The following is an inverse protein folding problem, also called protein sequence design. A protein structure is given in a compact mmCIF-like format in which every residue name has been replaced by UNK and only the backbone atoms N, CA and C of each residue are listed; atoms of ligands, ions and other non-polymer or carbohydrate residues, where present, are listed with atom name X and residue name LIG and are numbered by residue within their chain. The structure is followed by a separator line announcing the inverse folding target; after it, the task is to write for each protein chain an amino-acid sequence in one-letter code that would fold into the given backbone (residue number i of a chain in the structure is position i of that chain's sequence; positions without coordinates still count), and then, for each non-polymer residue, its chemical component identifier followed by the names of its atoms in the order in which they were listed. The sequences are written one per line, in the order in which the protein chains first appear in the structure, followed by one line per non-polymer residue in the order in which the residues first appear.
data_IF_548154154581
#
_entry.id   IF_548154154581
#
_cell.length_a   1.000
_cell.length_b   1.000
_cell.length_c   1.000
_cell.angle_alpha   90.00
_cell.angle_beta   90.00
_cell.angle_gamma   90.00
#
_symmetry.space_group_name_H-M   'P 1'
#
loop_
_entity.id
_entity.type
_entity.pdbx_description
1 polymer ?
#
# COMPACT_ATOMS: atom_id res chain seq x y z
N UNK A 1 10.84 -16.11 2.00
CA UNK A 1 9.74 -15.52 2.64
C UNK A 1 9.42 -14.64 1.96
N UNK A 2 8.07 -14.54 0.96
CA UNK A 2 7.49 -13.32 0.36
C UNK A 2 6.79 -12.84 0.61
N UNK A 3 6.39 -11.24 0.57
CA UNK A 3 5.70 -10.10 1.40
C UNK A 3 4.94 -9.82 0.47
N UNK A 4 3.21 -10.15 0.33
CA UNK A 4 2.55 -9.51 -0.35
C UNK A 4 2.28 -8.17 -0.26
N UNK A 5 2.15 -7.14 -1.48
CA UNK A 5 2.09 -6.18 -1.18
C UNK A 5 1.44 -5.57 -2.49
N UNK A 6 1.04 -4.36 -2.65
CA UNK A 6 0.52 -4.01 -3.80
C UNK A 6 1.38 -2.41 -3.85
N UNK A 7 1.69 -1.76 -5.55
CA UNK A 7 2.91 -0.78 -5.56
C UNK A 7 1.78 -0.02 -6.55
N UNK A 8 2.05 1.45 -7.07
CA UNK A 8 1.59 2.24 -7.29
C UNK A 8 2.62 3.53 -7.81
N UNK A 9 2.58 4.05 -8.62
CA UNK A 9 2.91 5.43 -8.68
C UNK A 9 4.73 5.71 -8.72
N UNK A 10 5.31 6.83 -8.88
CA UNK A 10 6.63 6.61 -8.31
C UNK A 10 6.94 8.07 -7.84
N UNK A 11 8.68 7.84 -7.35
CA UNK A 11 8.83 8.79 -6.72
C UNK A 11 9.17 8.56 -5.01
N UNK A 12 8.74 9.65 -3.89
CA UNK A 12 9.44 9.35 -2.58
C UNK A 12 8.43 8.52 -2.54
N UNK A 13 9.16 7.42 -2.07
CA UNK A 13 8.04 6.42 -1.27
C UNK A 13 6.86 6.45 -0.13
N UNK A 14 5.85 5.78 0.09
CA UNK A 14 4.83 6.05 1.13
C UNK A 14 4.48 4.37 1.21
N UNK A 15 4.56 4.24 2.48
CA UNK A 15 4.26 3.11 2.69
C UNK A 15 2.93 3.06 3.66
N UNK A 16 2.17 2.34 3.15
CA UNK A 16 0.56 2.43 4.19
C UNK A 16 0.29 0.47 4.48
N UNK A 17 -0.33 0.75 6.22
CA UNK A 17 -0.19 -0.31 7.03
C UNK A 17 -1.62 -0.83 7.10
N UNK A 18 -2.12 -1.59 6.76
CA UNK A 18 -3.65 -1.95 7.62
C UNK A 18 -3.69 -2.09 8.96
N UNK A 19 -4.83 -2.16 9.07
CA UNK A 19 -5.31 -2.70 10.47
C UNK A 19 -5.23 -4.20 10.79
N UNK A 20 -6.13 -4.44 11.88
CA UNK A 20 -6.56 -6.08 12.63
C UNK A 20 -7.29 -6.30 11.13
N UNK A 21 -7.58 -7.78 10.97
CA UNK A 21 -8.26 -8.32 9.68
C UNK A 21 -8.33 -8.03 8.72
N UNK A 22 -7.70 -7.03 7.91
CA UNK A 22 -7.55 -6.21 7.04
C UNK A 22 -5.98 -7.05 5.94
N UNK A 23 -6.24 -6.56 4.59
CA UNK A 23 -4.91 -6.04 3.96
C UNK A 23 -4.96 -5.08 3.55
N UNK A 24 -3.79 -5.15 2.07
CA UNK A 24 -3.55 -4.02 1.52
C UNK A 24 -4.51 -3.43 0.83
N UNK A 25 -5.49 -4.56 0.43
CA UNK A 25 -6.70 -3.63 -0.82
C UNK A 25 -7.72 -2.36 0.07
N UNK A 26 -7.75 -2.59 1.33
CA UNK A 26 -8.31 -1.64 2.20
C UNK A 26 -7.70 -0.34 1.78
N UNK A 27 -6.65 -0.14 1.08
CA UNK A 27 -6.01 1.42 0.55
C UNK A 27 -6.82 1.41 -0.60
N UNK A 28 -6.94 0.71 -1.57
CA UNK A 28 -7.93 0.93 -2.69
C UNK A 28 -8.33 2.26 -3.40
N UNK A 29 -9.41 2.58 -2.27
CA UNK A 29 -9.92 4.09 -2.51
C UNK A 29 -9.13 5.30 -2.83
N UNK A 30 -8.08 5.63 -2.17
CA UNK A 30 -7.11 5.96 -1.85
C UNK A 30 -5.67 6.14 -2.79
N UNK A 31 -5.21 5.01 -2.95
CA UNK A 31 -4.08 4.86 -3.67
C UNK A 31 -3.89 5.22 -5.40
N UNK A 32 -5.07 5.75 -6.07
CA UNK A 32 -4.59 6.38 -7.11
C UNK A 32 -4.02 8.07 -6.83
N UNK A 33 -4.91 8.78 -6.01
CA UNK A 33 -4.70 9.70 -5.71
C UNK A 33 -3.11 10.42 -4.55
N UNK A 34 -2.81 9.17 -4.09
CA UNK A 34 -1.52 9.13 -3.45
C UNK A 34 -0.41 9.05 -4.15
N UNK A 35 -0.71 8.02 -5.50
CA UNK A 35 0.21 7.27 -6.43
C UNK A 35 0.52 8.56 -7.55
N UNK A 36 -0.26 9.70 -7.52
CA UNK A 36 0.16 11.25 -8.39
C UNK A 36 1.57 11.39 -8.00
N UNK A 37 1.88 11.60 -6.92
CA UNK A 37 2.87 11.83 -6.17
C UNK A 37 4.28 11.38 -5.68
N UNK A 38 3.92 9.90 -5.46
CA UNK A 38 4.27 9.15 -4.33
C UNK A 38 4.51 7.90 -5.44
N UNK A 39 5.66 6.92 -4.45
CA UNK A 39 5.30 5.59 -4.81
C UNK A 39 4.46 4.96 -3.71
N UNK A 40 3.45 4.44 -3.92
CA UNK A 40 2.53 4.35 -3.06
C UNK A 40 2.91 2.35 -2.39
N UNK A 41 3.27 1.98 -1.55
CA UNK A 41 3.22 0.25 -1.23
C UNK A 41 2.57 0.14 -0.09
N UNK A 42 1.30 -0.40 -0.22
CA UNK A 42 0.37 -1.03 0.67
C UNK A 42 1.08 -3.04 0.93
N UNK A 43 1.66 -2.50 2.46
CA UNK A 43 1.98 -4.25 2.61
C UNK A 43 1.00 -4.92 3.37
N UNK A 44 1.07 -6.03 3.32
CA UNK A 44 0.30 -7.38 3.95
C UNK A 44 0.75 -7.47 4.93
N UNK A 45 0.86 -6.91 6.46
CA UNK A 45 1.41 -7.60 7.29
C UNK A 45 1.48 -8.84 7.86
N UNK A 46 2.07 -9.81 8.83
CA UNK A 46 1.42 -11.15 9.15
C UNK A 46 1.02 -11.01 10.48
N UNK A 47 -0.39 -11.55 10.18
CA UNK A 47 -1.28 -11.29 11.73
C UNK A 47 -2.81 -12.49 11.27
#
# INVERSE_FOLDING_TARGET
MIWHHIEKGHGRPLILLHGIGMNSEAWAPVMDRLAIRRRVIAFDIPG
#
